data_IF_029247459806
#
_entry.id   IF_029247459806
#
_cell.length_a   1.000
_cell.length_b   1.000
_cell.length_c   1.000
_cell.angle_alpha   90.00
_cell.angle_beta   90.00
_cell.angle_gamma   90.00
#
_symmetry.space_group_name_H-M   'P 1'
#
loop_
_entity.id
_entity.type
_entity.pdbx_description
1 polymer ?
#
# COMPACT_ATOMS: atom_id res chain seq x y z
N UNK A 1 25.13 -20.35 14.12
CA UNK A 1 24.13 -19.29 13.96
C UNK A 1 23.63 -19.19 12.35
N UNK A 2 22.52 -19.71 11.69
CA UNK A 2 22.36 -20.02 10.28
C UNK A 2 22.23 -18.85 9.48
N UNK A 3 22.98 -19.11 8.14
CA UNK A 3 22.90 -17.85 6.81
C UNK A 3 21.31 -17.63 6.65
N UNK A 4 20.87 -18.28 6.76
CA UNK A 4 19.18 -18.17 6.73
C UNK A 4 18.74 -17.01 7.73
N UNK A 5 18.97 -17.08 9.47
CA UNK A 5 18.28 -15.76 9.93
C UNK A 5 19.13 -14.75 9.23
N UNK A 6 20.54 -14.63 9.25
CA UNK A 6 21.55 -13.47 8.64
C UNK A 6 20.28 -12.98 7.32
N UNK A 7 20.44 -13.73 6.45
CA UNK A 7 19.09 -12.72 4.81
C UNK A 7 18.45 -12.37 5.20
N UNK A 8 17.74 -13.11 6.46
CA UNK A 8 15.83 -12.62 7.02
C UNK A 8 16.07 -11.34 7.72
N UNK A 9 17.24 -11.14 8.77
CA UNK A 9 17.33 -10.66 9.09
C UNK A 9 17.80 -8.81 8.75
N UNK A 10 18.54 -9.35 7.61
CA UNK A 10 19.40 -8.27 6.96
C UNK A 10 18.43 -8.14 5.40
N UNK A 11 17.62 -8.34 4.93
CA UNK A 11 16.37 -7.65 4.23
C UNK A 11 15.64 -6.98 5.29
N UNK A 12 15.07 -7.31 6.17
CA UNK A 12 14.51 -6.41 7.01
C UNK A 12 15.18 -5.19 7.57
N UNK A 13 16.45 -5.08 8.12
CA UNK A 13 16.85 -4.08 7.91
C UNK A 13 17.36 -3.18 6.75
N UNK A 14 17.28 -4.14 5.38
CA UNK A 14 17.55 -3.53 4.44
C UNK A 14 16.22 -2.51 4.03
N UNK A 15 15.33 -2.88 4.09
CA UNK A 15 13.75 -2.74 3.50
C UNK A 15 13.44 -1.31 4.98
N UNK A 16 13.74 -1.73 6.26
CA UNK A 16 13.79 -0.31 6.93
C UNK A 16 14.37 0.17 6.56
N UNK A 17 16.07 0.60 7.01
CA UNK A 17 16.72 1.54 6.02
C UNK A 17 16.15 2.27 4.62
N UNK A 18 15.61 1.54 3.55
CA UNK A 18 15.19 2.14 2.24
C UNK A 18 13.72 2.87 2.50
N UNK A 19 12.74 2.17 4.02
CA UNK A 19 12.31 2.93 4.22
C UNK A 19 12.41 4.29 5.09
N UNK A 20 13.24 4.17 5.96
CA UNK A 20 14.16 5.53 6.94
C UNK A 20 14.25 6.63 5.67
N UNK A 21 14.93 5.91 4.58
CA UNK A 21 15.34 7.26 3.55
C UNK A 21 13.83 8.21 2.85
N UNK A 22 12.81 7.37 2.88
CA UNK A 22 11.73 8.04 2.53
C UNK A 22 11.14 8.30 3.71
N UNK A 23 11.15 7.93 5.19
CA UNK A 23 10.19 9.30 6.13
C UNK A 23 11.71 9.80 7.67
N UNK A 24 11.22 11.07 7.22
CA UNK A 24 12.53 12.01 7.64
C UNK A 24 12.64 11.79 9.22
N UNK A 25 11.63 11.68 9.77
CA UNK A 25 11.43 11.09 10.97
C UNK A 25 12.27 9.91 11.02
N UNK A 26 12.44 8.85 10.69
CA UNK A 26 12.82 7.58 10.68
C UNK A 26 14.27 7.53 10.77
N UNK A 27 14.79 8.78 10.07
CA UNK A 27 16.57 8.90 10.39
C UNK A 27 17.00 9.60 11.52
N UNK A 28 15.83 9.78 12.34
CA UNK A 28 16.66 10.14 13.93
C UNK A 28 16.35 8.97 14.69
N UNK A 29 15.87 8.07 14.67
CA UNK A 29 15.46 6.46 15.29
C UNK A 29 16.82 5.66 14.97
N UNK A 30 17.69 5.13 15.97
CA UNK A 30 18.54 4.00 15.86
C UNK A 30 18.37 2.82 14.94
N UNK A 31 19.25 2.32 14.35
CA UNK A 31 18.91 1.65 13.00
C UNK A 31 18.81 0.11 13.42
N UNK A 32 18.77 0.32 14.69
CA UNK A 32 19.02 -1.66 15.39
C UNK A 32 17.29 -1.80 15.55
N UNK A 33 16.60 -0.17 16.23
CA UNK A 33 14.93 -0.03 16.06
C UNK A 33 14.40 0.09 15.21
N UNK A 34 14.43 0.80 14.04
CA UNK A 34 13.69 1.01 12.85
C UNK A 34 12.71 -0.14 12.15
N UNK A 35 13.43 -1.18 12.12
CA UNK A 35 12.84 -2.53 11.77
C UNK A 35 11.81 -2.64 12.75
N UNK A 36 11.81 -3.07 14.02
CA UNK A 36 10.52 -2.88 14.93
C UNK A 36 9.45 -1.36 14.73
N UNK A 37 9.87 -0.73 14.71
CA UNK A 37 8.82 0.37 14.55
C UNK A 37 8.06 0.53 13.46
N UNK A 38 8.54 0.19 12.42
CA UNK A 38 8.53 -0.44 10.91
C UNK A 38 7.51 -1.35 11.43
N UNK A 39 7.53 -2.30 11.60
CA UNK A 39 6.98 -3.69 12.04
C UNK A 39 5.35 -3.49 12.59
N UNK A 40 5.49 -2.55 13.57
CA UNK A 40 4.50 -2.15 14.74
C UNK A 40 3.84 -0.79 13.68
N UNK A 41 4.09 -0.07 12.88
CA UNK A 41 3.18 0.75 12.13
C UNK A 41 2.49 -0.02 10.79
N UNK A 42 3.19 -0.97 10.42
CA UNK A 42 2.80 -1.78 8.93
C UNK A 42 1.63 -2.86 9.40
N UNK A 43 1.77 -3.43 10.74
CA UNK A 43 0.84 -4.54 11.37
C UNK A 43 -0.02 -3.21 12.43
N UNK A 44 -0.06 -2.08 12.11
CA UNK A 44 -1.41 -1.73 12.62
C UNK A 44 -2.33 -1.48 12.35
N UNK A 45 -3.66 -1.47 12.99
CA UNK A 45 -5.28 -2.05 12.54
C UNK A 45 -5.49 -0.73 11.74
N UNK A 46 -5.56 0.35 11.82
CA UNK A 46 -5.58 1.17 10.55
C UNK A 46 -5.41 1.12 9.37
N UNK A 47 -3.68 0.58 9.37
CA UNK A 47 -2.84 0.49 8.21
C UNK A 47 -3.65 -1.19 7.42
N UNK A 48 -3.88 -2.20 8.02
CA UNK A 48 -4.86 -3.70 7.84
C UNK A 48 -6.20 -3.23 7.32
N UNK A 49 -6.56 -2.46 8.54
CA UNK A 49 -8.27 -1.33 8.02
C UNK A 49 -8.43 -1.12 6.71
N UNK A 50 -7.37 0.23 6.73
CA UNK A 50 -7.55 0.34 5.63
C UNK A 50 -7.22 -0.28 3.70
N UNK A 51 -6.26 -1.26 4.26
CA UNK A 51 -6.44 -2.21 2.96
C UNK A 51 -7.36 -3.26 2.96
N UNK A 52 -7.79 -3.72 3.56
CA UNK A 52 -9.44 -3.91 3.65
C UNK A 52 -10.34 -3.86 3.03
N UNK A 53 -11.29 -2.33 3.67
CA UNK A 53 -11.74 -1.98 3.05
C UNK A 53 -11.49 -1.33 1.49
N UNK A 54 -10.31 -1.42 1.36
CA UNK A 54 -9.99 -0.77 -0.31
C UNK A 54 -10.32 -1.88 -1.11
N UNK A 55 -9.69 -2.82 -0.59
CA UNK A 55 -10.12 -4.09 -1.30
C UNK A 55 -11.41 -4.77 -1.20
N UNK A 56 -12.30 -4.29 -0.45
CA UNK A 56 -13.39 -4.66 -0.44
C UNK A 56 -14.35 -3.50 -1.21
N UNK A 57 -14.15 -2.23 -1.23
CA UNK A 57 -14.57 -1.46 -2.06
C UNK A 57 -14.28 -1.69 -3.58
N UNK A 58 -12.72 -1.96 -4.08
CA UNK A 58 -12.65 -2.31 -4.99
C UNK A 58 -13.69 -3.80 -5.48
N UNK A 59 -13.49 -4.54 -4.83
CA UNK A 59 -14.47 -5.71 -5.07
C UNK A 59 -15.83 -5.58 -5.63
N UNK A 60 -16.19 -4.83 -4.74
CA UNK A 60 -17.77 -4.05 -5.24
C UNK A 60 -18.09 -3.42 -6.47
N UNK A 61 -17.27 -2.42 -6.80
CA UNK A 61 -17.19 -1.94 -7.89
C UNK A 61 -16.56 -2.82 -9.11
N UNK A 62 -15.74 -3.44 -8.92
CA UNK A 62 -15.30 -4.66 -9.46
C UNK A 62 -16.39 -5.43 -10.29
N UNK A 63 -17.02 -5.97 -9.36
CA UNK A 63 -18.22 -6.86 -9.31
C UNK A 63 -19.65 -6.07 -10.63
N UNK A 64 -19.75 -5.19 -9.89
CA UNK A 64 -20.83 -4.33 -10.49
C UNK A 64 -20.37 -3.94 -12.12
N UNK A 65 -19.16 -3.55 -12.27
CA UNK A 65 -18.68 -3.36 -13.75
C UNK A 65 -18.77 -4.73 -14.55
N UNK A 66 -18.28 -5.83 -13.66
CA UNK A 66 -18.05 -7.22 -14.45
C UNK A 66 -19.88 -7.82 -14.66
N UNK A 67 -20.37 -7.39 -14.24
CA UNK A 67 -22.11 -7.27 -14.23
C UNK A 67 -23.03 -6.78 -15.52
N UNK A 68 -22.25 -5.59 -15.49
CA UNK A 68 -22.80 -4.39 -16.39
C UNK A 68 -22.25 -5.16 -18.08
N UNK A 69 -21.06 -5.71 -17.94
CA UNK A 69 -20.57 -6.12 -19.47
C UNK A 69 -22.00 -7.61 -20.17
N UNK A 70 -22.26 -6.63 -21.26
CA UNK A 70 -23.54 -7.97 -22.26
C UNK A 70 -22.81 -8.85 -22.56
N UNK A 71 -23.20 -9.38 -21.61
CA UNK A 71 -22.57 -11.06 -22.18
C UNK A 71 -23.58 -11.29 -23.17
N UNK A 72 -23.29 -11.44 -24.43
CA UNK A 72 -24.47 -12.20 -25.60
C UNK A 72 -24.59 -11.26 -26.50
N UNK A 73 -25.27 -11.29 -28.17
CA UNK A 73 -24.98 -10.69 -29.25
C UNK A 73 -25.54 -9.77 -29.02
N UNK A 74 -25.87 -9.18 -28.44
CA UNK A 74 -27.02 -7.61 -28.34
C UNK A 74 -26.24 -5.94 -28.04
N UNK A 75 -25.68 -6.21 -29.29
CA UNK A 75 -24.67 -4.80 -29.84
C UNK A 75 -24.31 -4.93 -31.47
N UNK A 76 -25.48 -4.82 -32.34
CA UNK A 76 -25.84 -4.69 -33.56
C UNK A 76 -25.08 -3.05 -33.54
N UNK A 77 -23.99 -3.11 -34.47
CA UNK A 77 -24.12 -2.31 -34.78
C UNK A 77 -22.04 -1.80 -34.93
N UNK A 78 -21.38 -2.51 -33.65
CA UNK A 78 -19.73 -1.88 -33.75
C UNK A 78 -19.14 -2.70 -33.91
N UNK A 79 -17.74 -2.44 -34.67
CA UNK A 79 -16.48 -2.86 -35.52
C UNK A 79 -15.96 -3.59 -34.29
N UNK A 80 -15.53 -4.39 -34.52
CA UNK A 80 -14.49 -5.50 -33.71
C UNK A 80 -13.17 -5.06 -32.64
N UNK A 81 -13.04 -3.97 -33.42
CA UNK A 81 -12.10 -2.76 -32.89
C UNK A 81 -12.77 -2.17 -31.47
N UNK A 82 -13.72 -1.34 -31.94
CA UNK A 82 -14.09 -0.93 -30.94
C UNK A 82 -14.72 -1.75 -30.36
N UNK A 83 -14.92 -2.51 -30.29
CA UNK A 83 -15.52 -3.94 -29.15
C UNK A 83 -14.42 -4.26 -28.14
N UNK A 84 -13.45 -4.49 -28.95
CA UNK A 84 -12.39 -4.63 -27.74
C UNK A 84 -11.37 -3.81 -27.03
N UNK A 85 -11.94 -2.32 -27.69
CA UNK A 85 -11.39 -1.22 -26.90
C UNK A 85 -12.55 -0.97 -25.59
N UNK A 86 -13.94 -0.84 -25.95
CA UNK A 86 -14.85 -0.52 -24.86
C UNK A 86 -14.57 -1.46 -24.05
N UNK A 87 -14.69 -2.83 -24.01
CA UNK A 87 -14.29 -3.81 -23.25
C UNK A 87 -13.08 -3.73 -22.48
N UNK A 88 -11.72 -3.09 -23.06
CA UNK A 88 -10.61 -3.37 -22.35
C UNK A 88 -10.66 -1.70 -21.64
N UNK A 89 -11.49 -0.71 -22.03
CA UNK A 89 -11.50 0.39 -21.19
C UNK A 89 -13.06 0.14 -19.84
N UNK A 90 -13.83 -1.08 -19.80
CA UNK A 90 -14.23 -0.83 -18.97
C UNK A 90 -13.78 -2.56 -17.85
N UNK A 91 -12.81 -2.98 -18.17
CA UNK A 91 -12.13 -3.49 -17.51
C UNK A 91 -10.66 -2.64 -16.90
N UNK A 92 -9.86 -2.01 -17.61
CA UNK A 92 -8.52 -1.59 -17.38
C UNK A 92 -8.99 -0.47 -16.08
N UNK A 93 -10.10 0.67 -16.96
CA UNK A 93 -10.49 1.91 -15.41
C UNK A 93 -10.53 1.27 -14.31
N UNK A 94 -11.25 0.32 -13.32
CA UNK A 94 -11.47 -0.17 -12.83
C UNK A 94 -10.65 -0.73 -12.19
N UNK A 95 -9.43 -1.38 -13.08
CA UNK A 95 -8.56 -2.06 -12.19
C UNK A 95 -7.24 -1.30 -12.01
N UNK A 96 -6.54 0.18 -12.78
CA UNK A 96 -5.73 0.87 -12.61
C UNK A 96 -5.95 1.89 -11.56
N UNK A 97 -7.03 2.35 -11.49
CA UNK A 97 -7.30 3.81 -10.65
C UNK A 97 -7.26 3.05 -9.17
N UNK A 98 -7.90 2.48 -8.91
CA UNK A 98 -8.30 1.37 -7.30
C UNK A 98 -6.71 1.06 -6.81
N UNK A 99 -5.76 0.73 -7.67
CA UNK A 99 -4.31 0.01 -7.63
C UNK A 99 -3.60 1.05 -6.66
N UNK A 100 -3.97 2.62 -7.68
CA UNK A 100 -3.31 3.80 -7.30
C UNK A 100 -3.38 4.10 -5.59
N UNK A 101 -4.97 3.99 -4.93
CA UNK A 101 -5.56 3.76 -4.31
C UNK A 101 -5.15 2.49 -3.22
N UNK A 102 -4.95 1.65 -3.22
CA UNK A 102 -4.72 0.74 -2.51
C UNK A 102 -3.51 0.54 -2.12
N UNK A 103 -2.22 1.43 -2.59
CA UNK A 103 -1.05 1.47 -2.19
C UNK A 103 -1.10 2.83 -1.87
N UNK A 104 -1.31 3.46 -2.15
CA UNK A 104 -0.67 4.74 -1.97
C UNK A 104 -1.61 5.45 -0.42
N UNK A 105 -2.75 4.93 -0.59
CA UNK A 105 -3.48 5.51 1.33
C UNK A 105 -2.80 4.80 2.66
N UNK A 106 -3.16 3.34 2.04
CA UNK A 106 -1.92 2.55 3.05
C UNK A 106 -0.40 3.28 3.66
N UNK A 107 0.24 3.23 2.67
CA UNK A 107 1.39 4.46 2.55
C UNK A 107 1.35 5.41 3.27
N UNK A 108 0.78 6.15 3.00
CA UNK A 108 0.29 7.48 4.11
C UNK A 108 -0.10 7.23 5.04
N UNK A 109 -0.74 6.43 5.88
CA UNK A 109 -1.36 5.96 7.27
C UNK A 109 -0.39 5.68 7.85
N UNK A 110 0.32 4.84 6.94
CA UNK A 110 1.95 3.84 7.91
C UNK A 110 2.70 5.18 8.36
N UNK A 111 3.12 5.81 6.97
CA UNK A 111 4.13 6.94 7.43
C UNK A 111 3.88 7.81 8.50
N UNK A 112 2.66 8.31 8.91
CA UNK A 112 2.04 8.78 10.17
C UNK A 112 1.71 8.51 10.91
N UNK A 113 1.73 7.23 10.72
CA UNK A 113 1.74 5.87 12.20
C UNK A 113 3.49 5.71 12.61
N UNK A 114 4.36 5.54 12.03
CA UNK A 114 5.76 5.58 12.07
C UNK A 114 5.81 7.18 12.80
N UNK A 115 5.58 8.46 12.45
CA UNK A 115 5.79 9.69 12.86
C UNK A 115 5.16 9.83 13.83
N UNK A 116 3.98 9.68 14.53
CA UNK A 116 3.51 9.06 15.57
C UNK A 116 4.45 8.46 16.49
N UNK A 117 4.71 6.98 16.19
CA UNK A 117 5.43 6.51 16.88
C UNK A 117 6.94 6.82 17.22
N UNK A 118 7.46 7.74 16.67
CA UNK A 118 8.97 8.21 16.92
C UNK A 118 8.75 9.45 17.53
N UNK A 119 8.26 10.23 17.18
CA UNK A 119 7.87 11.65 17.98
C UNK A 119 7.40 11.39 19.61
N UNK A 120 6.42 10.06 19.86
CA UNK A 120 6.23 9.47 20.75
C UNK A 120 7.48 8.86 21.88
N UNK A 121 8.58 8.42 21.12
CA UNK A 121 9.83 7.13 21.74
C UNK A 121 11.16 8.13 21.09
N UNK A 122 11.22 9.08 20.72
CA UNK A 122 12.43 9.66 19.92
C UNK A 122 11.37 11.20 20.01
N UNK A 123 11.05 12.04 21.02
CA UNK A 123 10.85 13.48 20.99
C UNK A 123 12.03 13.92 20.29
N UNK A 124 11.90 15.15 19.68
CA UNK A 124 12.42 16.13 18.72
C UNK A 124 13.53 16.82 20.06
N UNK A 125 12.72 17.10 21.04
CA UNK A 125 13.37 17.84 22.40
C UNK A 125 14.65 16.79 23.23
N UNK A 126 15.31 16.50 22.54
CA UNK A 126 16.82 16.78 23.23
C UNK A 126 18.00 17.66 22.65
N UNK A 127 17.52 19.19 22.35
CA UNK A 127 18.67 20.30 22.19
C UNK A 127 18.91 20.14 23.30
N UNK A 128 20.30 19.45 23.78
CA UNK A 128 20.81 20.58 25.10
C UNK A 128 20.31 21.12 25.14
N UNK A 129 19.57 21.58 26.48
CA UNK A 129 20.15 22.58 27.96
C UNK A 129 21.33 21.60 28.57
#
# INVERSE_FOLDING_TARGET
MNEMLKKLFGDKFSRANNIAKSVRSLQRVPEKERPRIVKKAVFNIYVIGSIIILISLWLYFFGNEVSSIPIGNHLEGETFRSRKANLYLHLLVPVFIPLIFIFGIPLLIRNYIIKKIVDKEFPKDKKLQ
#
